data_IF_395514453918
#
_entry.id   IF_395514453918
#
_cell.length_a   1.000
_cell.length_b   1.000
_cell.length_c   1.000
_cell.angle_alpha   90.00
_cell.angle_beta   90.00
_cell.angle_gamma   90.00
#
_symmetry.space_group_name_H-M   'P 1'
#
loop_
_entity.id
_entity.type
_entity.pdbx_description
1 polymer ?
#
# COMPACT_ATOMS: atom_id res chain seq x y z
N UNK A 1 -7.99 25.51 -25.13
CA UNK A 1 -8.36 24.64 -23.91
C UNK A 1 -8.16 25.68 -22.99
N UNK A 2 -9.07 26.35 -22.14
CA UNK A 2 -9.40 26.54 -21.02
C UNK A 2 -8.98 25.70 -19.95
N UNK A 3 -8.42 26.70 -19.04
CA UNK A 3 -8.38 25.77 -17.86
C UNK A 3 -9.72 25.08 -16.80
N UNK A 4 -10.12 25.80 -17.25
CA UNK A 4 -12.24 25.40 -16.70
C UNK A 4 -12.31 23.91 -17.41
N UNK A 5 -12.46 24.13 -19.15
CA UNK A 5 -12.37 22.93 -20.02
C UNK A 5 -10.98 22.12 -19.59
N UNK A 6 -10.50 22.31 -18.93
CA UNK A 6 -9.03 21.09 -18.71
C UNK A 6 -9.33 20.61 -16.92
N UNK A 7 -10.07 21.35 -16.09
CA UNK A 7 -10.50 21.11 -14.83
C UNK A 7 -11.95 19.99 -15.10
N UNK A 8 -12.99 20.50 -15.71
CA UNK A 8 -13.31 19.65 -16.12
C UNK A 8 -13.99 18.41 -16.63
N UNK A 9 -12.71 17.94 -17.65
CA UNK A 9 -12.62 16.44 -18.39
C UNK A 9 -11.90 15.95 -17.13
N UNK A 10 -11.01 16.37 -17.26
CA UNK A 10 -9.66 16.02 -15.73
C UNK A 10 -10.46 15.07 -14.47
N UNK A 11 -11.11 16.04 -13.94
CA UNK A 11 -11.64 15.58 -12.56
C UNK A 11 -12.68 14.44 -12.79
N UNK A 12 -13.35 14.33 -13.63
CA UNK A 12 -14.22 13.24 -13.53
C UNK A 12 -13.55 11.82 -14.19
N UNK A 13 -12.15 11.89 -14.37
CA UNK A 13 -11.48 11.21 -15.42
C UNK A 13 -10.50 10.34 -13.89
N UNK A 14 -10.22 11.40 -12.94
CA UNK A 14 -9.40 11.17 -11.58
C UNK A 14 -9.81 10.32 -11.39
N UNK A 15 -11.49 10.47 -10.75
CA UNK A 15 -12.36 9.95 -10.10
C UNK A 15 -12.78 8.49 -10.39
N UNK A 16 -12.44 8.15 -11.69
CA UNK A 16 -12.79 7.29 -12.35
C UNK A 16 -11.65 6.10 -12.30
N UNK A 17 -10.22 6.44 -12.50
CA UNK A 17 -9.72 6.13 -12.16
C UNK A 17 -9.10 5.91 -10.48
N UNK A 18 -9.53 6.69 -9.74
CA UNK A 18 -9.36 6.15 -8.11
C UNK A 18 -10.46 5.11 -7.94
N UNK A 19 -11.17 5.49 -8.12
CA UNK A 19 -12.63 4.20 -7.84
C UNK A 19 -12.07 2.72 -9.00
N UNK A 20 -11.45 2.62 -9.84
CA UNK A 20 -11.03 1.40 -10.89
C UNK A 20 -9.76 0.91 -9.35
N UNK A 21 -8.83 1.66 -9.46
CA UNK A 21 -7.11 1.14 -8.58
C UNK A 21 -8.24 0.76 -7.11
N UNK A 22 -9.27 1.38 -6.80
CA UNK A 22 -9.31 0.53 -5.09
C UNK A 22 -10.45 -0.47 -5.25
N UNK A 23 -11.55 -0.77 -6.38
CA UNK A 23 -11.83 -1.72 -6.49
C UNK A 23 -11.18 -3.00 -6.95
N UNK A 24 -9.91 -2.82 -7.97
CA UNK A 24 -8.61 -3.67 -7.71
C UNK A 24 -7.95 -4.03 -6.76
N UNK A 25 -7.37 -3.09 -6.08
CA UNK A 25 -7.00 -3.58 -4.73
C UNK A 25 -7.86 -4.22 -3.51
N UNK A 26 -9.14 -3.98 -3.55
CA UNK A 26 -10.15 -5.01 -3.14
C UNK A 26 -10.21 -6.36 -2.83
N UNK A 27 -10.40 -6.43 -4.64
CA UNK A 27 -10.51 -7.98 -5.36
C UNK A 27 -9.38 -8.76 -5.21
N UNK A 28 -8.17 -8.07 -5.58
CA UNK A 28 -7.31 -8.53 -5.05
C UNK A 28 -6.25 -8.91 -3.88
N UNK A 29 -6.97 -8.40 -2.82
CA UNK A 29 -6.30 -8.43 -1.38
C UNK A 29 -7.55 -9.47 -0.69
N UNK A 30 -8.58 -9.87 -1.49
CA UNK A 30 -9.60 -11.17 -1.00
C UNK A 30 -9.07 -12.34 -1.82
N UNK A 31 -8.69 -12.11 -3.05
CA UNK A 31 -8.62 -13.46 -3.75
C UNK A 31 -6.67 -14.11 -3.96
N UNK A 32 -5.92 -12.84 -3.70
CA UNK A 32 -4.48 -13.36 -3.82
C UNK A 32 -3.72 -14.90 -2.86
N UNK A 33 -3.11 -15.38 -3.41
CA UNK A 33 -2.26 -15.69 -2.40
C UNK A 33 -1.31 -15.22 -1.74
N UNK A 34 -1.05 -15.41 -0.86
CA UNK A 34 -0.14 -14.10 -0.07
C UNK A 34 1.14 -14.79 -0.61
N UNK A 35 1.89 -15.94 -0.64
CA UNK A 35 2.96 -16.18 -1.05
C UNK A 35 3.34 -15.33 -2.49
N UNK A 36 2.46 -15.46 -3.17
CA UNK A 36 2.32 -15.03 -4.57
C UNK A 36 2.57 -13.64 -4.67
N UNK A 37 1.92 -12.67 -3.59
CA UNK A 37 2.05 -11.60 -3.61
C UNK A 37 3.32 -10.93 -2.65
N UNK A 38 4.05 -11.75 -1.67
CA UNK A 38 5.33 -11.39 -1.49
C UNK A 38 6.10 -11.68 -2.72
N UNK A 39 6.21 -12.79 -3.41
CA UNK A 39 7.33 -12.64 -4.37
C UNK A 39 7.12 -11.89 -5.34
N UNK A 40 6.02 -11.27 -5.42
CA UNK A 40 5.95 -10.10 -6.81
C UNK A 40 6.45 -8.73 -6.10
N UNK A 41 6.53 -8.70 -4.92
CA UNK A 41 6.83 -7.44 -3.73
C UNK A 41 5.73 -6.70 -3.45
N UNK A 42 4.46 -7.04 -3.98
CA UNK A 42 3.22 -6.25 -3.87
C UNK A 42 2.49 -6.42 -1.61
N UNK A 43 3.51 -7.56 -1.62
CA UNK A 43 3.25 -7.36 -0.07
C UNK A 43 4.46 -7.92 1.13
N UNK A 44 4.63 -7.42 2.04
CA UNK A 44 5.99 -7.79 2.68
C UNK A 44 5.21 -8.17 4.43
N UNK A 45 5.83 -9.52 4.09
CA UNK A 45 5.55 -9.69 5.52
C UNK A 45 6.59 -10.71 6.67
N UNK A 46 6.37 -10.63 7.62
CA UNK A 46 7.40 -10.99 8.75
C UNK A 46 7.75 -9.95 9.14
N UNK A 47 7.37 -8.68 9.29
CA UNK A 47 8.19 -7.72 10.07
C UNK A 47 7.86 -7.35 11.21
N UNK A 48 9.47 -6.69 12.21
CA UNK A 48 9.18 -6.64 13.27
C UNK A 48 8.83 -4.86 13.14
N UNK A 49 8.49 -4.04 14.09
CA UNK A 49 8.53 -2.76 14.10
C UNK A 49 9.64 -2.49 15.28
N UNK A 50 10.96 -1.21 14.78
CA UNK A 50 12.04 -0.94 14.95
C UNK A 50 12.25 0.27 15.76
N UNK A 51 10.72 1.13 15.27
CA UNK A 51 11.04 2.50 15.88
C UNK A 51 9.71 2.75 15.42
N UNK A 52 9.32 3.97 16.38
CA UNK A 52 8.05 4.60 15.70
C UNK A 52 8.08 6.08 16.26
N UNK A 53 8.41 7.38 15.59
CA UNK A 53 8.41 8.33 15.91
C UNK A 53 7.07 9.22 15.64
N UNK A 54 7.24 10.70 15.98
CA UNK A 54 6.03 11.88 15.58
C UNK A 54 6.47 12.11 13.88
N UNK A 55 6.18 11.98 12.92
CA UNK A 55 6.53 12.70 12.12
C UNK A 55 5.71 13.79 11.61
N UNK A 56 5.87 14.38 10.25
CA UNK A 56 4.94 15.47 9.77
C UNK A 56 3.49 15.56 9.78
N UNK A 57 2.72 16.65 10.07
CA UNK A 57 1.43 16.81 10.07
C UNK A 57 0.85 15.70 10.82
N UNK A 58 1.66 15.10 12.41
CA UNK A 58 0.50 14.48 13.40
C UNK A 58 0.41 13.39 12.96
N UNK A 59 1.38 12.88 11.92
CA UNK A 59 1.32 11.31 11.34
C UNK A 59 2.40 10.69 12.14
N UNK A 60 2.44 9.61 12.26
CA UNK A 60 3.27 8.65 12.89
C UNK A 60 4.21 8.14 11.56
N UNK A 61 5.52 8.04 11.78
CA UNK A 61 6.27 7.66 11.24
C UNK A 61 6.74 6.47 11.79
N UNK A 62 6.80 4.93 11.04
CA UNK A 62 7.26 3.56 11.85
C UNK A 62 8.39 3.26 10.72
N UNK A 63 9.56 3.01 11.48
CA UNK A 63 10.43 1.83 10.82
C UNK A 63 10.41 0.61 10.87
N UNK A 64 10.72 -0.51 10.48
CA UNK A 64 10.58 -1.86 10.01
C UNK A 64 11.02 -2.71 9.58
N UNK A 65 11.61 -3.97 9.92
CA UNK A 65 12.64 -4.84 9.07
C UNK A 65 12.20 -6.45 9.26
N UNK A 66 12.90 -7.45 9.05
CA UNK A 66 12.17 -8.77 8.62
C UNK A 66 12.84 -8.96 10.44
N UNK A 67 11.42 -10.02 10.69
CA UNK A 67 12.03 -10.91 11.85
C UNK A 67 13.10 -11.53 11.82
N UNK A 68 13.76 -11.97 12.80
CA UNK A 68 15.23 -13.12 12.29
C UNK A 68 13.87 -14.27 12.96
N UNK A 69 14.19 -15.61 11.79
CA UNK A 69 13.55 -16.89 12.27
C UNK A 69 14.22 -17.62 13.54
N UNK A 70 13.95 -17.61 14.64
CA UNK A 70 14.48 -18.10 15.50
C UNK A 70 14.20 -19.98 15.28
N UNK A 71 15.33 -20.40 14.77
CA UNK A 71 15.25 -21.91 14.29
C UNK A 71 15.17 -22.24 16.45
N UNK A 72 13.78 -22.68 16.65
CA UNK A 72 13.91 -23.48 17.18
C UNK A 72 14.79 -24.98 17.32
N UNK A 73 15.84 -24.58 17.32
CA UNK A 73 16.72 -26.17 17.75
C UNK A 73 16.01 -27.31 18.47
N UNK A 74 15.37 -27.93 18.79
CA UNK A 74 15.01 -29.18 19.45
C UNK A 74 15.89 -30.33 19.06
#
# INVERSE_FOLDING_TARGET
MSLESFVSTMAPLIDMEKEAELSMSLTSGMSRNIETAQKKGTTILNLKCVDVQTGLKGRYFSSSNPKKETSSNL
#
